data_IF_756735842636
#
_entry.id   IF_756735842636
#
_cell.length_a   1.000
_cell.length_b   1.000
_cell.length_c   1.000
_cell.angle_alpha   90.00
_cell.angle_beta   90.00
_cell.angle_gamma   90.00
#
_symmetry.space_group_name_H-M   'P 1'
#
loop_
_entity.id
_entity.type
_entity.pdbx_description
1 polymer ?
#
# COMPACT_ATOMS: atom_id res chain seq x y z
N UNK A 1 5.63 6.31 -21.19
CA UNK A 1 4.19 7.02 -20.13
C UNK A 1 5.19 6.99 -18.73
N UNK A 2 4.85 8.09 -18.22
CA UNK A 2 4.55 8.09 -16.60
C UNK A 2 4.75 7.37 -15.83
N UNK A 3 5.62 7.30 -14.99
CA UNK A 3 5.73 6.51 -13.14
C UNK A 3 4.90 6.20 -12.88
N UNK A 4 4.35 4.29 -13.22
CA UNK A 4 3.25 3.69 -12.67
C UNK A 4 3.80 3.31 -11.90
N UNK A 5 3.84 3.59 -10.74
CA UNK A 5 4.14 2.76 -9.38
C UNK A 5 3.39 1.72 -9.91
N UNK A 6 3.64 0.36 -9.25
CA UNK A 6 3.37 -0.23 -8.93
C UNK A 6 2.24 -0.74 -7.88
N UNK A 7 1.62 -1.14 -7.25
CA UNK A 7 0.66 -1.41 -6.08
C UNK A 7 2.60 -1.98 -5.00
N UNK A 8 2.75 -2.87 -5.55
CA UNK A 8 4.14 -3.43 -4.24
C UNK A 8 4.66 -2.18 -4.39
N UNK A 9 5.36 -1.46 -5.67
CA UNK A 9 6.34 0.01 -4.55
C UNK A 9 5.34 0.59 -3.90
N UNK A 10 4.28 0.91 -4.14
CA UNK A 10 3.70 2.00 -2.48
C UNK A 10 3.29 1.14 -1.92
N UNK A 11 3.29 -0.06 -1.33
CA UNK A 11 2.95 -0.65 -0.67
C UNK A 11 4.77 -0.70 0.50
N UNK A 12 6.00 -0.99 -0.40
CA UNK A 12 6.96 -0.28 0.11
C UNK A 12 7.21 0.96 0.79
N UNK A 13 7.11 2.07 -0.37
CA UNK A 13 7.24 3.28 0.64
C UNK A 13 6.58 3.52 1.92
N UNK A 14 4.66 2.91 1.77
CA UNK A 14 4.32 3.39 2.63
C UNK A 14 4.85 2.73 4.23
N UNK A 15 5.37 1.54 4.02
CA UNK A 15 6.50 0.49 5.15
C UNK A 15 7.01 1.11 5.58
N UNK A 16 8.14 2.09 4.52
CA UNK A 16 9.30 3.24 5.26
C UNK A 16 8.23 4.24 5.58
N UNK A 17 7.42 4.67 5.16
CA UNK A 17 6.96 5.81 6.08
C UNK A 17 6.93 5.56 7.05
N UNK A 18 5.85 4.45 7.43
CA UNK A 18 5.07 3.79 9.03
C UNK A 18 6.11 3.95 10.08
N UNK A 19 7.52 3.10 9.23
CA UNK A 19 8.65 2.89 10.09
C UNK A 19 8.90 4.59 10.67
N UNK A 20 9.10 5.66 10.02
CA UNK A 20 9.75 6.94 9.86
C UNK A 20 8.43 7.28 11.30
N UNK A 21 7.65 7.30 10.90
CA UNK A 21 6.38 8.04 11.67
C UNK A 21 6.55 7.39 13.36
N UNK A 22 6.44 6.19 12.89
CA UNK A 22 6.46 5.45 14.34
C UNK A 22 7.68 5.91 15.13
N UNK A 23 9.21 6.25 14.57
CA UNK A 23 10.36 6.20 15.10
C UNK A 23 10.20 8.00 15.83
N UNK A 24 9.26 8.97 15.39
CA UNK A 24 9.25 10.07 15.08
C UNK A 24 8.36 10.48 16.33
N UNK A 25 7.40 8.68 17.20
CA UNK A 25 6.23 9.05 18.03
C UNK A 25 5.34 9.96 17.43
N UNK A 26 4.64 9.84 16.13
CA UNK A 26 3.70 10.24 15.71
C UNK A 26 2.53 9.94 16.63
N UNK A 27 1.27 10.22 17.02
CA UNK A 27 -0.13 9.87 16.86
C UNK A 27 -0.68 8.40 16.35
N UNK A 28 -1.24 7.44 17.01
CA UNK A 28 -1.70 6.50 16.68
C UNK A 28 -2.33 6.45 15.47
N UNK A 29 -3.06 7.25 15.30
CA UNK A 29 -4.35 7.50 14.26
C UNK A 29 -3.85 7.03 13.13
N UNK A 30 -2.48 7.93 12.52
CA UNK A 30 -1.68 7.96 11.43
C UNK A 30 -1.12 6.72 11.12
N UNK A 31 -0.38 5.60 11.97
CA UNK A 31 0.04 4.64 12.19
C UNK A 31 -1.05 3.45 11.26
N UNK A 32 -2.71 3.92 12.13
CA UNK A 32 -3.36 3.03 12.04
C UNK A 32 -3.92 3.25 10.03
N UNK A 33 -4.30 4.28 9.84
CA UNK A 33 -3.96 5.17 8.54
C UNK A 33 -3.30 4.40 7.81
N UNK A 34 -2.13 4.59 8.39
CA UNK A 34 -1.19 3.86 7.00
C UNK A 34 -1.57 2.27 7.25
N UNK A 35 -1.56 1.49 7.98
CA UNK A 35 -1.95 0.33 7.62
C UNK A 35 -3.19 -0.09 7.16
N UNK A 36 -4.54 0.80 6.93
CA UNK A 36 -5.59 0.31 6.48
C UNK A 36 -5.11 0.47 5.14
N UNK A 37 -4.43 1.95 4.47
CA UNK A 37 -4.37 1.95 3.00
C UNK A 37 -3.45 0.97 2.21
N UNK A 38 -2.81 0.22 2.89
CA UNK A 38 -1.88 -0.99 2.65
C UNK A 38 -2.68 -1.88 2.67
N UNK A 39 -3.74 -2.25 3.79
CA UNK A 39 -4.38 -3.49 3.25
C UNK A 39 -5.35 -2.96 1.96
N UNK A 40 -5.54 -1.96 1.54
CA UNK A 40 -6.29 -1.51 0.54
C UNK A 40 -5.68 -1.66 -0.58
N UNK A 41 -4.14 -1.47 -1.12
CA UNK A 41 -3.27 -1.47 -1.94
C UNK A 41 -3.37 -2.99 -2.01
N UNK A 42 -3.02 -3.71 -0.96
CA UNK A 42 -3.17 -5.50 -1.24
C UNK A 42 -4.64 -5.99 -1.99
N UNK A 43 -5.52 -5.52 -0.93
CA UNK A 43 -7.01 -6.27 -1.84
C UNK A 43 -6.90 -5.81 -3.37
N UNK A 44 -6.31 -4.14 -3.83
CA UNK A 44 -6.07 -3.78 -4.98
C UNK A 44 -5.64 -4.65 -6.12
N UNK A 45 -4.40 -5.22 -5.54
CA UNK A 45 -3.34 -6.17 -6.33
C UNK A 45 -4.00 -7.78 -6.59
N UNK A 46 -4.76 -8.11 -5.71
CA UNK A 46 -6.08 -9.02 -5.64
C UNK A 46 -6.71 -9.19 -6.27
N UNK A 47 -7.31 -8.12 -6.50
CA UNK A 47 -8.61 -7.74 -7.37
C UNK A 47 -7.67 -7.66 -8.95
N UNK A 48 -7.06 -6.94 -9.25
CA UNK A 48 -6.21 -7.14 -10.41
C UNK A 48 -6.12 -8.27 -10.88
N UNK A 49 -5.23 -8.79 -10.13
CA UNK A 49 -5.08 -10.72 -10.34
C UNK A 49 -6.11 -11.21 -10.73
N UNK A 50 -6.92 -11.27 -9.82
CA UNK A 50 -8.44 -12.13 -10.15
C UNK A 50 -8.92 -11.73 -11.51
N UNK A 51 -9.10 -10.66 -11.87
CA UNK A 51 -9.64 -9.54 -12.52
C UNK A 51 -8.83 -10.25 -14.05
N UNK A 52 -7.61 -10.16 -14.01
CA UNK A 52 -6.44 -10.45 -15.32
C UNK A 52 -6.89 -11.95 -15.41
N UNK A 53 -6.95 -12.80 -14.94
CA UNK A 53 -7.29 -14.54 -14.76
C UNK A 53 -8.28 -14.75 -15.37
N UNK A 54 -9.57 -13.61 -15.56
CA UNK A 54 -10.33 -14.57 -16.08
C UNK A 54 -10.44 -14.32 -17.69
N UNK A 55 -9.53 -13.38 -18.09
CA UNK A 55 -9.26 -12.93 -19.48
C UNK A 55 -8.67 -13.61 -20.74
N UNK A 56 -7.90 -14.78 -19.78
CA UNK A 56 -7.18 -15.81 -20.65
C UNK A 56 -8.42 -16.86 -20.70
#
# INVERSE_FOLDING_TARGET
MKNKLSYSELYYILNELHDCLQQDNYPTLYLETLEEVQHTLLILELLNIAHSSKIN
#
